data_IF_387687891879
#
_entry.id   IF_387687891879
#
_cell.length_a   1.000
_cell.length_b   1.000
_cell.length_c   1.000
_cell.angle_alpha   90.00
_cell.angle_beta   90.00
_cell.angle_gamma   90.00
#
_symmetry.space_group_name_H-M   'P 1'
#
loop_
_entity.id
_entity.type
_entity.pdbx_description
1 polymer ?
#
# COMPACT_ATOMS: atom_id res chain seq x y z
N UNK A 1 12.14 -42.20 -7.90
CA UNK A 1 11.34 -40.64 -7.62
C UNK A 1 9.67 -40.86 -6.76
N UNK A 2 9.80 -40.60 -5.70
CA UNK A 2 8.68 -40.50 -4.88
C UNK A 2 7.68 -39.88 -5.46
N UNK A 3 6.11 -40.41 -6.08
CA UNK A 3 5.23 -39.44 -6.11
C UNK A 3 4.80 -38.20 -5.02
N UNK A 4 4.62 -37.91 -3.88
CA UNK A 4 4.76 -37.44 -3.59
C UNK A 4 5.93 -35.70 -3.64
N UNK A 5 7.31 -36.21 -3.93
CA UNK A 5 7.86 -34.90 -4.61
C UNK A 5 7.78 -34.76 -5.77
N UNK A 6 7.34 -35.70 -7.24
CA UNK A 6 6.64 -35.21 -8.12
C UNK A 6 5.04 -34.31 -7.91
N UNK A 7 4.72 -33.98 -6.79
CA UNK A 7 2.93 -33.88 -6.96
C UNK A 7 3.65 -32.40 -6.62
N UNK A 8 4.97 -32.24 -5.64
CA UNK A 8 5.29 -30.37 -5.21
C UNK A 8 5.99 -30.38 -6.44
N UNK A 9 6.99 -31.30 -6.70
CA UNK A 9 7.86 -30.32 -8.13
C UNK A 9 6.53 -30.04 -9.23
N UNK A 10 5.33 -30.55 -9.64
CA UNK A 10 4.68 -30.19 -10.69
C UNK A 10 4.03 -29.35 -10.36
N UNK A 11 3.30 -29.09 -8.61
CA UNK A 11 2.22 -27.70 -8.95
C UNK A 11 3.48 -26.67 -8.44
N UNK A 12 4.56 -26.86 -8.37
CA UNK A 12 6.05 -25.61 -8.48
C UNK A 12 6.29 -25.70 -10.01
N UNK A 13 6.17 -26.30 -10.61
CA UNK A 13 6.43 -26.05 -11.93
C UNK A 13 5.24 -25.74 -12.56
N UNK A 14 3.97 -26.39 -12.36
CA UNK A 14 2.94 -25.08 -13.20
C UNK A 14 2.81 -24.12 -12.52
N UNK A 15 2.93 -23.78 -11.17
CA UNK A 15 3.30 -22.30 -10.39
C UNK A 15 4.60 -21.32 -11.82
N UNK A 16 5.03 -22.17 -12.39
CA UNK A 16 6.31 -21.31 -12.96
C UNK A 16 5.78 -20.87 -14.13
N UNK A 17 5.16 -21.94 -14.83
CA UNK A 17 4.90 -21.89 -15.99
C UNK A 17 3.36 -20.56 -15.94
N UNK A 18 2.89 -20.56 -15.25
CA UNK A 18 1.79 -19.59 -15.11
C UNK A 18 2.05 -18.10 -14.89
N UNK A 19 3.20 -18.31 -14.15
CA UNK A 19 3.77 -17.04 -13.74
C UNK A 19 4.70 -16.57 -15.09
N UNK A 20 5.80 -17.17 -15.98
CA UNK A 20 6.31 -16.75 -17.03
C UNK A 20 5.52 -16.38 -18.44
N UNK A 21 4.33 -16.86 -18.29
CA UNK A 21 3.37 -16.61 -19.25
C UNK A 21 2.68 -15.47 -19.06
N UNK A 22 2.59 -14.57 -17.82
CA UNK A 22 1.92 -13.48 -17.42
C UNK A 22 3.07 -12.46 -17.38
N UNK A 23 3.92 -12.60 -17.89
CA UNK A 23 4.98 -11.34 -17.47
C UNK A 23 5.04 -10.97 -18.83
N UNK A 24 4.81 -11.71 -20.25
CA UNK A 24 5.01 -11.25 -21.54
C UNK A 24 3.93 -10.60 -21.79
N UNK A 25 2.60 -10.91 -21.83
CA UNK A 25 1.15 -10.42 -21.48
C UNK A 25 1.00 -8.98 -20.68
N UNK A 26 1.55 -8.46 -19.61
CA UNK A 26 1.57 -7.45 -19.07
C UNK A 26 1.91 -6.26 -19.64
N UNK A 27 3.49 -6.70 -20.31
CA UNK A 27 4.22 -5.42 -21.16
C UNK A 27 3.59 -5.19 -22.41
N UNK A 28 2.07 -5.56 -23.40
CA UNK A 28 1.80 -4.68 -24.47
C UNK A 28 0.51 -4.16 -23.76
N UNK A 29 0.01 -4.01 -22.39
CA UNK A 29 -1.17 -3.25 -22.01
C UNK A 29 -0.91 -2.08 -21.68
N UNK A 30 0.21 -1.25 -21.92
CA UNK A 30 0.09 0.22 -21.35
C UNK A 30 -0.09 1.10 -21.41
N UNK A 31 -0.90 1.70 -22.85
CA UNK A 31 -1.56 2.51 -23.23
C UNK A 31 -2.56 2.41 -23.51
N UNK A 32 -3.28 3.44 -22.48
CA UNK A 32 -5.19 4.04 -22.35
C UNK A 32 -5.82 3.46 -21.29
N UNK A 33 -6.26 4.73 -20.79
CA UNK A 33 -7.29 4.50 -19.91
C UNK A 33 -8.40 3.61 -19.84
N UNK A 34 -8.88 2.50 -19.79
CA UNK A 34 -9.72 2.17 -19.30
C UNK A 34 -9.97 0.76 -18.21
N UNK A 35 -9.99 1.28 -17.53
CA UNK A 35 -9.81 -0.42 -16.42
C UNK A 35 -11.55 -0.48 -16.09
N UNK A 36 -11.35 -1.84 -17.54
CA UNK A 36 -12.48 -2.99 -17.33
C UNK A 36 -12.35 -3.77 -16.70
N UNK A 37 -13.53 -4.44 -15.91
CA UNK A 37 -14.15 -5.20 -14.98
C UNK A 37 -13.56 -7.26 -15.67
N UNK A 38 -13.09 -7.22 -16.80
CA UNK A 38 -12.44 -7.98 -17.48
C UNK A 38 -11.27 -8.31 -16.83
N UNK A 39 -10.37 -7.89 -16.36
CA UNK A 39 -9.23 -8.60 -15.11
C UNK A 39 -9.97 -9.61 -13.73
N UNK A 40 -11.04 -9.46 -13.63
CA UNK A 40 -11.70 -10.34 -12.47
C UNK A 40 -11.44 -11.47 -12.81
N UNK A 41 -12.04 -12.54 -14.04
CA UNK A 41 -12.13 -13.82 -14.52
C UNK A 41 -10.44 -14.44 -14.85
N UNK A 42 -9.74 -13.65 -15.08
CA UNK A 42 -7.87 -13.68 -14.66
C UNK A 42 -7.29 -13.92 -13.94
N UNK A 43 -7.45 -13.40 -12.75
CA UNK A 43 -7.11 -13.59 -11.39
C UNK A 43 -7.46 -14.40 -10.76
N UNK A 44 -8.57 -14.93 -11.13
CA UNK A 44 -9.17 -16.64 -10.38
C UNK A 44 -8.80 -17.67 -10.40
N UNK A 45 -7.72 -18.19 -11.92
CA UNK A 45 -7.03 -19.07 -12.45
C UNK A 45 -5.33 -19.28 -11.49
N UNK A 46 -5.37 -18.34 -11.23
CA UNK A 46 -4.08 -18.28 -10.16
C UNK A 46 -4.54 -18.43 -8.77
N UNK A 47 -5.65 -17.79 -7.99
CA UNK A 47 -6.18 -18.07 -7.04
C UNK A 47 -6.56 -19.72 -7.12
N UNK A 48 -7.03 -20.21 -8.54
CA UNK A 48 -7.67 -21.72 -8.14
C UNK A 48 -6.37 -22.68 -7.36
N UNK A 49 -4.90 -22.28 -7.68
CA UNK A 49 -4.30 -23.19 -7.96
C UNK A 49 -3.61 -22.76 -6.60
N UNK A 50 -3.14 -21.63 -6.17
CA UNK A 50 -3.39 -21.17 -4.56
C UNK A 50 -4.38 -21.38 -3.61
N UNK A 51 -5.73 -21.34 -3.39
CA UNK A 51 -6.99 -21.58 -2.51
C UNK A 51 -6.88 -22.84 -2.56
N UNK A 52 -6.52 -24.23 -3.38
CA UNK A 52 -6.62 -25.67 -3.17
C UNK A 52 -5.60 -26.05 -2.08
N UNK A 53 -4.88 -25.41 -1.94
CA UNK A 53 -3.99 -25.78 -0.40
C UNK A 53 -4.53 -24.94 0.80
N UNK A 54 -5.86 -24.25 0.79
CA UNK A 54 -5.98 -22.78 1.98
C UNK A 54 -6.88 -23.45 2.64
N UNK A 55 -7.97 -24.64 2.13
CA UNK A 55 -9.04 -25.01 2.91
C UNK A 55 -8.50 -26.06 3.70
N UNK A 56 -7.35 -27.13 3.71
CA UNK A 56 -6.76 -27.24 4.78
C UNK A 56 -6.10 -27.45 6.19
N UNK A 57 -5.49 -26.24 5.74
CA UNK A 57 -5.05 -25.60 7.11
C UNK A 57 -5.83 -24.17 7.93
N UNK A 58 -6.86 -23.67 7.70
CA UNK A 58 -7.91 -23.18 8.33
C UNK A 58 -8.93 -23.61 9.36
N UNK A 59 -9.28 -25.04 8.76
CA UNK A 59 -10.20 -25.53 9.97
C UNK A 59 -9.03 -25.97 11.09
N UNK A 60 -7.92 -25.88 11.23
CA UNK A 60 -7.28 -26.58 12.71
C UNK A 60 -6.68 -25.66 13.19
N UNK A 61 -7.00 -24.17 13.18
CA UNK A 61 -6.43 -23.27 13.76
C UNK A 61 -7.26 -22.72 14.99
N UNK A 62 -8.43 -23.22 15.08
CA UNK A 62 -9.42 -22.69 16.14
C UNK A 62 -10.21 -23.57 16.77
N UNK A 63 -9.46 -25.00 17.37
CA UNK A 63 -10.13 -26.06 17.69
C UNK A 63 -8.74 -26.60 18.36
N UNK A 64 -8.75 -26.19 19.12
CA UNK A 64 -7.41 -26.82 20.43
C UNK A 64 -8.44 -27.13 21.69
N UNK A 65 -9.93 -27.96 21.39
CA UNK A 65 -10.52 -28.56 22.14
C UNK A 65 -9.64 -29.49 22.71
N UNK A 66 -9.63 -29.53 23.99
CA UNK A 66 -9.21 -30.28 25.37
C UNK A 66 -10.10 -31.94 24.77
N UNK A 67 -9.16 -32.97 23.84
CA UNK A 67 -9.27 -33.94 23.60
C UNK A 67 -8.98 -35.12 24.50
N UNK A 68 -9.89 -35.80 25.53
CA UNK A 68 -9.52 -36.22 26.15
C UNK A 68 -8.30 -37.15 25.71
N UNK A 69 -7.29 -37.30 26.27
CA UNK A 69 -6.35 -38.73 25.34
C UNK A 69 -6.39 -39.74 25.80
N UNK A 70 -7.51 -40.38 25.29
CA UNK A 70 -7.53 -41.83 25.41
C UNK A 70 -6.36 -42.52 25.08
N UNK A 71 -5.19 -43.09 26.28
CA UNK A 71 -3.68 -43.66 26.07
C UNK A 71 -3.82 -45.17 25.40
N UNK A 72 -4.75 -45.72 24.63
CA UNK A 72 -4.02 -46.51 24.08
C UNK A 72 -2.90 -46.50 23.62
N UNK A 73 -2.04 -47.69 24.10
CA UNK A 73 -0.52 -47.70 23.49
C UNK A 73 -0.20 -47.65 22.32
N UNK A 74 0.24 -46.49 21.77
CA UNK A 74 0.20 -47.15 20.15
C UNK A 74 1.74 -48.16 19.96
N UNK A 75 1.62 -48.40 18.33
CA UNK A 75 2.74 -49.58 18.21
C UNK A 75 4.16 -49.07 18.28
N UNK A 76 4.89 -49.73 18.82
CA UNK A 76 6.13 -49.17 18.48
C UNK A 76 6.53 -49.18 17.14
N UNK A 77 7.26 -47.47 17.67
CA UNK A 77 7.72 -46.42 15.94
C UNK A 77 6.62 -45.82 15.39
N UNK A 78 5.40 -45.61 15.91
CA UNK A 78 4.48 -45.55 15.33
C UNK A 78 3.88 -43.77 16.38
N UNK A 79 4.26 -42.87 15.78
CA UNK A 79 3.85 -41.38 16.50
C UNK A 79 2.45 -40.95 16.20
N UNK A 80 2.10 -40.34 17.20
CA UNK A 80 0.88 -38.84 16.84
C UNK A 80 1.08 -37.70 16.25
N UNK A 81 0.36 -36.92 15.01
CA UNK A 81 0.99 -35.38 15.23
C UNK A 81 0.05 -34.98 14.16
N UNK A 82 -0.87 -33.89 14.59
CA UNK A 82 -2.41 -33.51 14.57
C UNK A 82 -3.07 -34.44 13.85
N UNK A 83 -3.49 -35.40 15.07
CA UNK A 83 -4.24 -36.54 15.17
C UNK A 83 -4.18 -37.15 13.96
N UNK A 84 -2.88 -37.77 12.92
CA UNK A 84 -2.79 -38.78 12.27
C UNK A 84 -1.53 -39.25 12.67
N UNK A 85 -1.45 -40.52 12.31
CA UNK A 85 -0.75 -41.84 13.17
C UNK A 85 0.67 -41.85 11.67
N UNK A 86 1.73 -42.00 11.68
CA UNK A 86 3.01 -41.77 11.63
C UNK A 86 3.89 -42.63 11.85
N UNK A 87 4.20 -43.18 10.58
CA UNK A 87 5.62 -44.51 11.15
C UNK A 87 7.23 -44.19 10.24
N UNK A 88 8.22 -44.15 10.68
CA UNK A 88 8.90 -43.85 9.61
C UNK A 88 8.91 -45.15 8.76
N UNK A 89 9.72 -44.71 7.46
CA UNK A 89 10.07 -46.06 6.29
C UNK A 89 11.31 -46.30 6.84
N UNK A 90 11.33 -48.04 6.16
CA UNK A 90 12.33 -48.31 6.49
C UNK A 90 14.07 -48.01 6.01
N UNK A 91 14.92 -47.80 6.77
CA UNK A 91 15.96 -47.50 6.62
C UNK A 91 16.49 -46.01 6.50
N UNK A 92 15.42 -45.32 7.49
CA UNK A 92 15.36 -44.01 7.47
C UNK A 92 16.30 -43.27 8.82
N UNK A 93 17.33 -42.28 8.95
CA UNK A 93 17.96 -41.69 9.59
C UNK A 93 17.27 -40.35 10.71
N UNK A 94 16.19 -40.00 10.15
CA UNK A 94 15.34 -38.83 10.67
C UNK A 94 14.85 -39.58 11.72
N UNK A 95 14.79 -38.91 13.07
CA UNK A 95 13.98 -39.02 14.09
C UNK A 95 12.77 -38.42 14.42
N UNK A 96 11.96 -39.17 14.91
CA UNK A 96 10.79 -38.11 15.07
C UNK A 96 10.58 -36.83 15.61
N UNK A 97 11.50 -36.09 16.55
CA UNK A 97 11.65 -34.99 16.56
C UNK A 97 11.68 -34.27 15.64
N UNK A 98 12.61 -34.84 14.69
CA UNK A 98 13.30 -33.68 13.49
C UNK A 98 11.73 -34.03 12.66
N UNK A 99 10.85 -34.88 12.32
CA UNK A 99 9.65 -35.37 11.69
C UNK A 99 8.61 -34.04 11.96
N UNK A 100 8.44 -33.99 13.42
CA UNK A 100 7.93 -32.85 13.82
C UNK A 100 8.30 -31.77 13.34
N UNK A 101 9.71 -31.52 13.83
CA UNK A 101 9.82 -30.53 13.69
C UNK A 101 10.03 -29.66 12.10
N UNK A 102 10.18 -30.50 11.35
CA UNK A 102 10.06 -30.20 9.66
C UNK A 102 8.64 -30.08 9.24
N UNK A 103 7.61 -30.58 10.01
CA UNK A 103 6.43 -30.90 9.29
C UNK A 103 5.71 -29.39 9.96
N UNK A 104 6.31 -28.74 11.08
CA UNK A 104 6.01 -27.56 12.04
C UNK A 104 6.34 -26.60 10.80
N UNK A 105 7.55 -26.38 10.74
CA UNK A 105 8.60 -25.83 9.49
C UNK A 105 7.64 -25.42 8.72
N UNK A 106 6.93 -26.67 7.30
CA UNK A 106 6.39 -26.52 6.29
C UNK A 106 5.15 -25.81 6.51
N UNK A 107 4.62 -26.49 8.09
CA UNK A 107 3.27 -25.63 8.08
C UNK A 107 3.43 -23.65 7.99
N UNK A 108 4.37 -23.72 8.98
CA UNK A 108 5.25 -22.38 9.22
C UNK A 108 5.60 -21.93 7.65
N UNK A 109 6.57 -22.23 7.04
CA UNK A 109 6.45 -21.46 6.03
C UNK A 109 5.73 -21.19 4.79
N UNK A 110 4.53 -22.16 4.84
CA UNK A 110 3.77 -22.19 3.52
C UNK A 110 2.40 -21.46 4.24
N UNK A 111 2.24 -21.08 5.49
CA UNK A 111 0.99 -19.84 5.94
C UNK A 111 1.53 -18.28 5.96
N UNK A 112 3.42 -18.53 6.41
CA UNK A 112 3.77 -17.36 6.11
C UNK A 112 4.02 -17.10 4.30
N UNK A 113 4.04 -17.74 3.13
CA UNK A 113 4.01 -17.90 2.16
C UNK A 113 2.73 -17.30 1.68
N UNK A 114 1.87 -17.97 2.18
CA UNK A 114 0.18 -16.90 1.75
C UNK A 114 -0.15 -15.59 1.55
N UNK A 115 0.70 -14.41 2.67
CA UNK A 115 0.50 -13.23 3.13
C UNK A 115 2.05 -13.09 2.29
N UNK A 116 2.79 -13.44 2.41
CA UNK A 116 4.62 -12.97 2.34
C UNK A 116 5.24 -14.01 0.99
N UNK A 117 4.60 -13.83 -0.52
CA UNK A 117 5.08 -15.06 -1.20
C UNK A 117 6.16 -14.95 -1.48
N UNK A 118 7.24 -14.05 -1.26
CA UNK A 118 8.71 -13.96 -1.00
C UNK A 118 9.39 -14.89 -0.41
N UNK A 119 8.92 -14.96 1.23
CA UNK A 119 9.01 -16.25 2.29
C UNK A 119 9.70 -17.39 1.50
N UNK A 120 8.83 -18.01 0.55
CA UNK A 120 8.71 -19.13 -0.20
C UNK A 120 10.38 -19.51 -0.98
N UNK A 121 10.62 -18.04 -1.39
CA UNK A 121 11.95 -17.86 -2.41
C UNK A 121 13.14 -17.91 -1.02
N UNK A 122 12.64 -16.75 -0.35
CA UNK A 122 13.96 -16.45 0.93
C UNK A 122 14.28 -17.80 2.02
N UNK A 123 13.15 -18.67 2.07
CA UNK A 123 13.38 -19.92 2.86
C UNK A 123 13.05 -20.89 2.29
N UNK A 124 13.65 -20.85 0.76
CA UNK A 124 13.15 -22.38 0.31
C UNK A 124 14.51 -23.60 -0.10
N UNK A 125 15.49 -23.37 1.05
CA UNK A 125 16.25 -24.09 1.43
C UNK A 125 15.69 -25.31 2.55
N UNK A 126 15.37 -24.47 3.40
CA UNK A 126 14.15 -25.42 4.59
C UNK A 126 13.21 -25.13 4.13
N UNK A 127 12.17 -25.39 3.46
CA UNK A 127 11.51 -25.77 2.41
C UNK A 127 11.57 -27.11 1.80
N UNK A 128 12.78 -26.87 1.10
CA UNK A 128 12.91 -28.32 0.96
C UNK A 128 13.59 -29.50 1.61
N UNK A 129 14.47 -28.94 2.82
CA UNK A 129 15.11 -29.91 3.76
C UNK A 129 13.81 -30.58 4.58
N UNK A 130 12.78 -29.64 4.72
CA UNK A 130 11.74 -29.89 5.35
C UNK A 130 10.94 -30.90 5.15
N UNK A 131 10.66 -30.82 3.71
CA UNK A 131 9.81 -31.94 2.12
C UNK A 131 11.05 -32.91 2.44
N UNK A 132 12.15 -33.14 2.58
CA UNK A 132 13.01 -34.41 2.52
C UNK A 132 12.79 -35.55 3.78
N UNK A 133 12.57 -34.45 4.57
CA UNK A 133 12.66 -35.04 6.32
C UNK A 133 11.12 -35.77 6.33
N UNK A 134 10.52 -34.80 6.01
CA UNK A 134 8.75 -35.64 5.86
C UNK A 134 8.61 -36.75 4.84
N UNK A 135 9.62 -36.63 3.89
CA UNK A 135 9.61 -37.78 2.54
C UNK A 135 9.88 -38.93 3.61
N UNK A 136 10.69 -38.84 4.49
CA UNK A 136 11.27 -40.46 5.53
C UNK A 136 10.01 -41.24 6.01
N UNK A 137 8.71 -40.37 6.24
CA UNK A 137 7.86 -40.78 7.18
C UNK A 137 6.80 -41.36 6.19
N UNK A 138 5.61 -42.38 6.98
CA UNK A 138 4.37 -42.69 5.96
C UNK A 138 3.22 -42.79 7.21
N UNK A 139 2.03 -42.40 6.54
CA UNK A 139 0.75 -42.96 7.30
C UNK A 139 0.75 -44.24 7.87
N UNK A 140 0.42 -44.57 9.47
CA UNK A 140 0.46 -45.42 10.23
C UNK A 140 -1.03 -46.02 10.13
N UNK A 141 -2.60 -44.89 9.96
CA UNK A 141 -3.48 -45.45 10.29
C UNK A 141 -3.81 -46.67 9.52
N UNK A 142 -4.70 -47.62 10.34
CA UNK A 142 -5.44 -48.93 9.83
C UNK A 142 -5.58 -48.45 8.35
N UNK A 143 -5.76 -49.51 7.44
CA UNK A 143 -6.69 -49.24 6.98
C UNK A 143 -5.90 -47.53 5.55
N UNK A 144 -5.32 -47.05 5.73
CA UNK A 144 -4.92 -45.61 4.71
C UNK A 144 -4.57 -46.42 3.54
N UNK A 145 -5.08 -46.04 2.51
CA UNK A 145 -4.69 -45.77 0.97
C UNK A 145 -4.50 -45.07 0.53
N UNK A 146 -3.48 -44.71 -0.30
CA UNK A 146 -2.94 -43.34 -0.94
C UNK A 146 -4.34 -43.26 -2.00
N UNK A 147 -4.57 -41.93 -2.59
CA UNK A 147 -5.72 -41.88 -3.67
C UNK A 147 -4.33 -42.04 -4.90
N UNK A 148 -4.72 -42.85 -5.87
CA UNK A 148 -4.64 -42.57 -7.04
C UNK A 148 -4.74 -41.49 -8.21
N UNK A 149 -4.34 -40.95 -8.92
CA UNK A 149 -4.15 -39.96 -9.77
C UNK A 149 -4.87 -39.77 -10.35
N UNK A 150 -5.71 -40.82 -10.74
CA UNK A 150 -7.63 -40.58 -11.18
C UNK A 150 -8.29 -40.14 -10.13
N UNK A 151 -8.28 -40.77 -8.84
CA UNK A 151 -8.78 -40.75 -7.49
C UNK A 151 -9.02 -39.41 -7.22
N UNK A 152 -7.56 -38.21 -7.52
CA UNK A 152 -7.46 -37.28 -6.94
C UNK A 152 -8.26 -36.29 -7.69
N UNK A 153 -8.01 -36.85 -9.03
CA UNK A 153 -8.72 -35.45 -10.30
C UNK A 153 -10.22 -35.78 -10.11
N UNK A 154 -10.81 -36.94 -9.85
CA UNK A 154 -12.23 -36.91 -9.60
C UNK A 154 -12.99 -36.52 -8.52
N UNK A 155 -11.70 -36.39 -7.24
CA UNK A 155 -12.09 -35.26 -6.39
C UNK A 155 -11.71 -34.00 -6.65
N UNK A 156 -11.00 -33.18 -7.26
CA UNK A 156 -10.67 -32.02 -7.53
C UNK A 156 -12.42 -31.95 -8.50
N UNK A 157 -12.45 -32.42 -9.72
CA UNK A 157 -13.54 -32.35 -10.18
C UNK A 157 -14.67 -31.91 -9.38
N UNK A 158 -14.50 -32.65 -8.57
CA UNK A 158 -16.25 -32.63 -7.46
C UNK A 158 -16.55 -31.47 -6.29
N UNK A 159 -14.78 -31.12 -6.33
CA UNK A 159 -14.95 -29.51 -5.41
C UNK A 159 -15.22 -28.25 -6.43
N UNK A 160 -14.57 -28.56 -7.65
CA UNK A 160 -14.63 -27.34 -8.94
C UNK A 160 -15.94 -27.47 -9.09
N UNK A 161 -17.11 -29.01 -9.56
CA UNK A 161 -18.54 -28.72 -9.42
C UNK A 161 -18.59 -27.76 -8.84
N UNK A 162 -18.74 -27.89 -7.16
CA UNK A 162 -19.68 -27.27 -6.36
C UNK A 162 -19.44 -26.17 -6.02
N UNK A 163 -18.14 -25.61 -5.98
CA UNK A 163 -17.69 -24.11 -5.84
C UNK A 163 -18.28 -23.61 -7.25
N UNK A 164 -18.46 -24.09 -8.11
CA UNK A 164 -19.12 -23.63 -9.93
C UNK A 164 -20.51 -23.34 -9.12
N UNK A 165 -21.34 -24.47 -8.23
CA UNK A 165 -22.33 -24.22 -7.95
C UNK A 165 -22.60 -22.96 -7.29
N UNK A 166 -21.98 -22.93 -6.37
CA UNK A 166 -21.79 -22.27 -5.30
C UNK A 166 -22.19 -20.62 -5.62
N UNK A 167 -20.98 -20.02 -6.40
CA UNK A 167 -20.66 -18.76 -7.01
C UNK A 167 -22.08 -18.53 -8.42
N UNK A 168 -22.48 -19.18 -9.02
CA UNK A 168 -23.52 -19.57 -9.27
C UNK A 168 -24.94 -18.96 -8.69
N UNK A 169 -24.86 -19.72 -7.55
CA UNK A 169 -26.21 -19.52 -6.79
C UNK A 169 -25.88 -18.21 -6.03
N UNK A 170 -24.89 -17.45 -5.71
CA UNK A 170 -24.27 -15.98 -4.82
C UNK A 170 -24.76 -15.21 -6.29
N UNK A 171 -23.99 -15.22 -7.51
CA UNK A 171 -24.38 -14.50 -8.60
C UNK A 171 -25.62 -14.47 -8.56
N UNK A 172 -26.65 -15.05 -8.77
CA UNK A 172 -28.06 -15.17 -8.86
C UNK A 172 -28.65 -14.42 -7.55
N UNK A 173 -28.28 -14.21 -6.26
CA UNK A 173 -28.71 -13.68 -5.36
C UNK A 173 -28.19 -12.24 -5.53
N UNK A 174 -26.80 -11.98 -5.64
CA UNK A 174 -26.49 -10.53 -6.13
C UNK A 174 -27.36 -9.74 -7.18
N UNK A 175 -27.71 -10.31 -8.65
CA UNK A 175 -28.54 -10.33 -9.53
C UNK A 175 -29.71 -9.76 -9.13
N UNK A 176 -30.11 -10.67 -8.46
CA UNK A 176 -32.45 -10.37 -7.76
C UNK A 176 -32.17 -9.14 -6.62
N UNK A 177 -30.74 -8.86 -6.33
CA UNK A 177 -30.34 -7.91 -4.76
C UNK A 177 -30.34 -6.04 -5.87
N UNK A 178 -29.84 -6.48 -6.79
CA UNK A 178 -29.79 -5.50 -7.65
C UNK A 178 -31.17 -4.08 -7.77
N UNK A 179 -32.06 -5.56 -8.14
CA UNK A 179 -33.54 -4.70 -8.54
C UNK A 179 -34.09 -3.85 -6.65
N UNK A 180 -33.19 -4.22 -5.49
CA UNK A 180 -33.54 -3.48 -4.51
C UNK A 180 -32.85 -2.26 -4.15
N UNK A 181 -31.72 -2.14 -5.06
CA UNK A 181 -31.10 -0.56 -4.83
C UNK A 181 -31.58 0.35 -4.82
N UNK A 182 -31.09 1.31 -3.67
CA UNK A 182 -32.12 2.50 -3.21
C UNK A 182 -30.14 3.50 -3.32
N UNK A 183 -29.92 4.34 -4.43
CA UNK A 183 -28.87 5.13 -4.66
C UNK A 183 -28.75 6.02 -3.21
N UNK A 184 -29.72 6.95 -2.43
CA UNK A 184 -30.35 7.05 -1.54
C UNK A 184 -29.45 6.69 -0.31
N UNK A 185 -29.58 5.62 0.05
CA UNK A 185 -29.78 4.63 1.22
C UNK A 185 -27.95 4.36 1.48
N UNK A 186 -27.42 4.37 -0.07
CA UNK A 186 -26.56 4.02 -0.16
C UNK A 186 -25.41 4.81 -0.02
N UNK A 187 -25.76 6.26 -0.46
CA UNK A 187 -24.76 7.63 0.07
C UNK A 187 -24.97 8.19 0.85
N UNK A 188 -26.20 7.51 1.72
CA UNK A 188 -26.53 7.91 3.35
C UNK A 188 -25.51 7.05 4.26
N UNK A 189 -25.03 6.03 3.72
CA UNK A 189 -24.51 5.22 4.18
C UNK A 189 -22.63 5.84 3.97
N UNK A 190 -22.61 5.79 3.20
CA UNK A 190 -21.02 6.44 2.56
C UNK A 190 -21.01 7.61 3.64
N UNK A 191 -21.65 8.64 3.93
CA UNK A 191 -21.93 9.76 4.84
C UNK A 191 -22.00 9.27 5.75
N UNK A 192 -22.62 8.44 6.82
CA UNK A 192 -22.36 8.02 7.84
C UNK A 192 -20.90 7.37 7.93
N UNK A 193 -20.24 6.18 7.37
CA UNK A 193 -18.72 6.04 7.47
C UNK A 193 -18.03 7.17 7.69
N UNK A 194 -18.18 8.07 6.88
CA UNK A 194 -17.45 9.45 6.94
C UNK A 194 -17.29 9.98 7.98
N UNK A 195 -18.85 10.62 8.38
CA UNK A 195 -18.99 11.18 9.84
C UNK A 195 -19.23 10.46 10.96
N UNK A 196 -19.16 9.09 11.00
CA UNK A 196 -18.28 8.22 11.98
C UNK A 196 -17.06 8.82 12.16
N UNK A 197 -16.19 8.46 11.04
CA UNK A 197 -14.41 8.70 11.21
C UNK A 197 -13.97 10.15 11.63
N UNK A 198 -15.11 11.18 11.13
CA UNK A 198 -14.95 12.48 11.47
C UNK A 198 -15.08 12.70 13.31
N UNK A 199 -16.26 12.49 13.74
CA UNK A 199 -16.43 11.82 14.84
C UNK A 199 -15.69 11.99 15.62
N UNK A 200 -14.66 10.37 15.44
CA UNK A 200 -13.61 9.75 16.41
C UNK A 200 -12.83 10.43 16.45
N UNK A 201 -12.17 11.46 14.81
CA UNK A 201 -11.07 12.18 15.38
C UNK A 201 -10.92 13.28 16.29
N UNK A 202 -12.33 14.27 16.21
CA UNK A 202 -13.08 15.12 16.95
C UNK A 202 -12.85 14.91 18.50
N UNK A 203 -13.17 13.69 18.71
CA UNK A 203 -13.39 12.99 20.03
C UNK A 203 -11.96 12.87 20.60
N UNK A 204 -10.96 12.46 19.27
CA UNK A 204 -9.77 12.03 19.84
C UNK A 204 -8.79 13.21 20.32
N UNK A 205 -8.92 14.24 19.69
CA UNK A 205 -8.35 15.79 19.40
C UNK A 205 -9.14 16.43 20.67
N UNK A 206 -10.38 16.33 21.31
CA UNK A 206 -10.72 16.79 22.58
C UNK A 206 -10.24 16.35 23.89
N UNK A 207 -9.80 14.38 23.55
CA UNK A 207 -9.23 14.17 24.33
C UNK A 207 -7.77 14.28 24.51
N UNK A 208 -7.44 14.86 23.69
CA UNK A 208 -5.38 15.56 23.84
C UNK A 208 -5.83 16.88 23.91
N UNK A 209 -6.60 17.51 24.02
CA UNK A 209 -6.47 19.04 24.59
C UNK A 209 -6.65 18.88 26.16
N UNK A 210 -7.89 17.94 26.32
CA UNK A 210 -7.83 17.61 27.46
C UNK A 210 -6.99 17.16 29.01
N UNK A 211 -5.93 16.32 28.33
CA UNK A 211 -5.15 15.86 28.99
C UNK A 211 -3.38 16.40 28.95
N UNK A 212 -3.89 17.53 27.83
CA UNK A 212 -2.73 18.34 27.48
C UNK A 212 -1.10 17.87 26.61
N UNK A 213 -2.14 16.77 26.07
CA UNK A 213 -0.77 15.90 25.14
C UNK A 213 -0.86 16.80 23.61
N UNK A 214 -2.02 17.45 23.72
CA UNK A 214 -1.99 18.56 22.50
C UNK A 214 -1.12 19.71 22.79
N UNK A 215 -0.41 19.92 22.00
CA UNK A 215 0.12 21.51 22.09
C UNK A 215 0.43 21.49 24.04
N UNK A 216 1.28 21.43 24.61
CA UNK A 216 1.56 21.41 26.15
C UNK A 216 1.58 22.54 26.24
N UNK A 217 2.45 23.60 25.62
CA UNK A 217 2.63 24.63 26.29
C UNK A 217 1.41 25.59 25.49
N UNK A 218 0.10 25.35 25.53
CA UNK A 218 -0.68 26.24 24.98
C UNK A 218 -1.15 27.04 26.16
N UNK A 219 -1.54 27.85 26.34
CA UNK A 219 -1.99 28.79 27.35
C UNK A 219 -3.40 28.73 27.87
N UNK A 220 -4.11 28.31 28.83
CA UNK A 220 -5.37 27.77 29.10
C UNK A 220 -6.63 28.40 28.50
N UNK A 221 -6.79 30.18 28.84
CA UNK A 221 -7.53 30.58 27.97
C UNK A 221 -7.73 30.01 26.63
N UNK A 222 -7.14 30.16 25.82
CA UNK A 222 -6.78 29.35 24.60
C UNK A 222 -7.45 27.61 24.33
N UNK A 223 -6.76 27.39 25.19
CA UNK A 223 -7.38 25.61 25.52
C UNK A 223 -8.14 25.46 25.53
N UNK A 224 -8.84 26.07 26.66
CA UNK A 224 -10.47 26.04 26.99
C UNK A 224 -11.24 26.08 25.54
N UNK A 225 -11.40 27.71 24.73
CA UNK A 225 -11.71 27.80 23.67
C UNK A 225 -11.61 26.71 22.97
N UNK A 226 -10.81 26.56 22.04
CA UNK A 226 -10.55 25.44 20.78
C UNK A 226 -11.37 24.00 21.98
N UNK A 227 -11.73 23.53 22.93
CA UNK A 227 -11.93 22.27 23.62
C UNK A 227 -13.41 23.03 23.71
N UNK A 228 -14.19 23.98 23.39
CA UNK A 228 -15.46 24.43 23.31
C UNK A 228 -16.31 24.74 21.94
N UNK A 229 -15.18 24.52 20.74
CA UNK A 229 -15.10 24.75 20.03
C UNK A 229 -15.12 23.51 19.56
N UNK A 230 -14.34 22.16 19.57
CA UNK A 230 -13.99 21.09 18.93
C UNK A 230 -15.77 20.45 19.88
N UNK A 231 -16.31 20.52 21.00
CA UNK A 231 -17.60 19.90 21.63
C UNK A 231 -18.55 20.50 21.16
N UNK A 232 -19.24 21.49 20.40
CA UNK A 232 -19.69 22.00 19.76
C UNK A 232 -19.50 21.57 17.99
N UNK A 233 -18.55 20.89 17.52
CA UNK A 233 -18.43 20.45 16.35
C UNK A 233 -19.05 18.89 16.75
N UNK A 234 -18.20 18.60 17.92
CA UNK A 234 -19.00 16.79 18.20
C UNK A 234 -20.17 16.93 18.16
N UNK A 235 -21.13 17.44 18.96
CA UNK A 235 -22.58 17.68 19.39
C UNK A 235 -22.87 17.76 18.10
N UNK A 236 -23.10 18.65 16.63
CA UNK A 236 -23.52 19.00 15.05
C UNK A 236 -23.14 18.08 14.70
N UNK A 237 -22.12 17.03 14.30
CA UNK A 237 -21.47 15.75 13.70
C UNK A 237 -22.29 14.34 14.36
N UNK A 238 -22.50 14.21 15.83
CA UNK A 238 -23.30 13.51 16.71
C UNK A 238 -25.06 13.73 16.22
N UNK A 239 -25.66 14.27 15.92
CA UNK A 239 -26.87 14.72 15.37
C UNK A 239 -26.84 14.38 14.18
N UNK A 240 -26.16 14.68 13.25
CA UNK A 240 -26.15 14.65 11.84
C UNK A 240 -25.88 12.65 11.59
N UNK A 241 -24.98 12.08 12.45
CA UNK A 241 -24.45 11.05 12.34
C UNK A 241 -26.49 9.64 12.97
N UNK A 242 -26.65 10.55 13.89
CA UNK A 242 -27.76 9.57 14.63
C UNK A 242 -29.05 9.93 13.37
N UNK A 243 -29.31 11.14 12.32
CA UNK A 243 -30.01 11.03 11.53
C UNK A 243 -29.62 9.85 10.46
N UNK A 244 -28.36 10.24 9.91
CA UNK A 244 -28.13 8.94 9.00
C UNK A 244 -28.07 7.82 9.64
N UNK A 245 -27.95 7.16 10.57
CA UNK A 245 -28.42 5.93 11.18
C UNK A 245 -30.01 5.87 10.98
N UNK A 246 -30.41 6.58 11.22
CA UNK A 246 -32.48 6.33 11.09
C UNK A 246 -32.67 6.07 9.75
N UNK A 247 -32.00 6.94 8.60
CA UNK A 247 -32.19 6.27 7.05
C UNK A 247 -31.37 5.44 6.80
N UNK A 248 -30.27 5.23 7.19
CA UNK A 248 -29.17 3.99 6.80
C UNK A 248 -29.78 2.42 7.11
N UNK A 249 -30.60 2.63 8.73
CA UNK A 249 -31.08 1.23 9.34
C UNK A 249 -29.28 0.12 9.50
N UNK A 250 -29.23 -0.77 9.23
CA UNK A 250 -28.04 -1.77 9.27
C UNK A 250 -27.20 -1.36 8.08
N UNK A 251 -25.97 -0.50 8.18
CA UNK A 251 -25.20 -0.41 7.35
C UNK A 251 -24.42 -1.33 6.34
N UNK A 252 -24.51 -2.82 7.34
CA UNK A 252 -23.82 -4.46 6.38
C UNK A 252 -24.94 -4.77 5.35
N UNK A 253 -26.63 -4.08 5.52
CA UNK A 253 -27.42 -4.44 4.40
C UNK A 253 -27.80 -3.81 3.27
N UNK A 254 -26.88 -2.55 2.93
CA UNK A 254 -27.05 -2.01 2.01
C UNK A 254 -26.61 -1.93 0.65
N UNK A 255 -27.24 -2.59 -0.28
CA UNK A 255 -27.45 -2.87 -1.30
C UNK A 255 -26.41 -2.00 -2.13
N UNK A 256 -25.04 -2.44 -2.63
CA UNK A 256 -24.25 -1.25 -4.30
C UNK A 256 -25.69 -1.48 -5.12
N UNK A 257 -25.23 -0.55 -5.91
CA UNK A 257 -25.49 -0.14 -7.70
C UNK A 257 -25.04 -1.75 -8.73
N UNK A 258 -24.74 -2.71 -7.99
CA UNK A 258 -24.22 -3.99 -8.47
C UNK A 258 -24.68 -5.01 -7.83
N UNK A 259 -25.26 -4.77 -6.88
CA UNK A 259 -26.20 -6.23 -5.81
C UNK A 259 -25.05 -6.22 -4.75
N UNK A 260 -24.23 -5.34 -4.57
CA UNK A 260 -23.17 -5.94 -3.68
C UNK A 260 -23.01 -5.77 -2.40
N UNK A 261 -23.38 -6.70 -1.13
CA UNK A 261 -23.31 -5.70 0.14
C UNK A 261 -21.61 -5.54 0.82
N UNK A 262 -21.75 -4.77 1.20
CA UNK A 262 -20.83 -4.33 2.21
C UNK A 262 -19.56 -5.69 2.41
N UNK A 263 -19.89 -6.30 3.19
CA UNK A 263 -19.11 -7.83 3.51
C UNK A 263 -18.82 -8.53 2.35
N UNK A 264 -19.54 -8.83 1.33
CA UNK A 264 -19.11 -9.50 0.12
C UNK A 264 -17.77 -8.48 -0.59
N UNK A 265 -18.20 -6.55 -0.73
CA UNK A 265 -16.99 -6.08 -1.41
C UNK A 265 -15.58 -6.00 -0.49
N UNK A 266 -15.80 -6.18 1.04
CA UNK A 266 -14.96 -6.56 1.51
C UNK A 266 -13.88 -7.81 1.50
N UNK A 267 -14.44 -9.04 1.02
CA UNK A 267 -13.71 -9.80 0.24
C UNK A 267 -13.23 -9.84 -0.77
N UNK A 268 -13.80 -9.38 -2.11
CA UNK A 268 -13.35 -8.82 -3.24
C UNK A 268 -11.81 -7.34 -3.03
N UNK A 269 -12.34 -6.91 -1.77
CA UNK A 269 -11.22 -5.72 -1.53
C UNK A 269 -10.17 -6.57 -0.59
N UNK A 270 -10.29 -7.36 -0.11
CA UNK A 270 -9.28 -8.19 0.70
C UNK A 270 -8.02 -8.72 -0.53
N UNK A 271 -9.26 -9.75 -1.30
CA UNK A 271 -8.03 -10.16 -2.60
C UNK A 271 -7.03 -8.76 -3.52
N UNK A 272 -8.10 -7.87 -3.61
CA UNK A 272 -7.49 -6.80 -4.49
C UNK A 272 -5.76 -6.63 -3.74
N UNK A 273 -6.07 -6.36 -2.62
CA UNK A 273 -4.84 -5.56 -1.66
C UNK A 273 -4.07 -6.57 -1.19
N UNK A 274 -4.08 -7.41 -1.45
CA UNK A 274 -3.41 -8.81 -1.31
C UNK A 274 -2.47 -8.76 -2.64
N UNK A 275 -3.28 -8.86 -3.79
CA UNK A 275 -2.66 -8.31 -5.03
C UNK A 275 -1.77 -7.12 -5.25
N UNK A 276 -2.34 -6.13 -5.01
CA UNK A 276 -1.56 -4.69 -5.09
C UNK A 276 -0.56 -4.49 -4.04
N UNK A 277 -0.83 -5.05 -3.11
CA UNK A 277 0.61 -5.42 -2.01
C UNK A 277 1.28 -6.31 -2.19
N UNK A 278 1.66 -7.38 -2.58
CA UNK A 278 2.81 -8.30 -3.53
C UNK A 278 2.91 -7.66 -4.88
N UNK A 279 2.49 -7.25 -5.49
CA UNK A 279 3.03 -6.51 -6.19
C UNK A 279 4.07 -5.20 -5.80
N UNK A 280 3.97 -4.27 -5.19
CA UNK A 280 4.19 -3.08 -4.40
C UNK A 280 5.78 -3.75 -3.73
N UNK A 281 5.40 -4.67 -2.69
CA UNK A 281 6.48 -5.47 -1.91
C UNK A 281 7.44 -5.86 -3.59
N UNK A 282 7.46 -6.85 -4.23
CA UNK A 282 7.98 -7.32 -4.97
C UNK A 282 8.72 -6.17 -5.90
N UNK A 283 8.49 -5.49 -6.65
CA UNK A 283 8.45 -3.92 -7.23
C UNK A 283 9.96 -2.64 -6.88
N UNK A 284 9.14 -2.70 -5.01
CA UNK A 284 10.35 -2.04 -4.03
C UNK A 284 11.07 -2.44 -3.88
N UNK A 285 11.48 -3.81 -3.87
CA UNK A 285 12.37 -4.47 -3.08
C UNK A 285 13.44 -4.63 -4.34
N UNK A 286 13.00 -4.46 -5.78
CA UNK A 286 13.80 -4.32 -6.94
C UNK A 286 14.19 -2.84 -7.04
N UNK A 287 13.14 -1.94 -7.16
CA UNK A 287 13.41 -0.50 -6.81
C UNK A 287 15.15 -0.01 -6.56
N UNK A 288 14.98 -0.73 -4.73
CA UNK A 288 15.81 -0.95 -3.42
C UNK A 288 17.05 -1.44 -4.31
N UNK A 289 17.35 -2.43 -4.67
CA UNK A 289 18.41 -2.73 -5.12
C UNK A 289 19.19 -2.09 -6.19
N UNK A 290 18.34 -1.36 -7.04
CA UNK A 290 18.70 -0.45 -8.47
C UNK A 290 19.28 0.93 -7.43
N UNK A 291 18.24 1.60 -7.08
CA UNK A 291 18.78 2.80 -6.16
C UNK A 291 19.79 2.49 -4.98
N UNK A 292 20.14 2.02 -4.69
CA UNK A 292 21.65 1.50 -3.68
C UNK A 292 22.78 1.40 -4.73
N UNK A 293 22.41 0.49 -5.32
CA UNK A 293 23.65 0.08 -6.98
C UNK A 293 24.22 1.66 -7.27
N UNK A 294 22.92 2.30 -7.89
CA UNK A 294 23.03 4.08 -8.30
C UNK A 294 23.90 4.75 -7.42
N UNK A 295 23.46 4.82 -5.76
CA UNK A 295 23.98 5.80 -4.93
C UNK A 295 25.25 5.09 -5.04
N UNK A 296 25.78 3.73 -4.80
CA UNK A 296 27.32 3.47 -5.11
C UNK A 296 27.66 3.94 -5.68
N UNK A 297 27.37 3.98 -7.18
CA UNK A 297 28.15 4.32 -8.54
C UNK A 297 28.01 5.97 -8.79
N UNK A 298 27.18 6.82 -8.07
CA UNK A 298 27.03 8.17 -8.48
C UNK A 298 28.44 8.69 -7.52
N UNK A 299 29.00 9.73 -8.39
CA UNK A 299 29.86 10.27 -7.65
C UNK A 299 29.10 12.28 -7.60
N UNK A 300 28.24 12.67 -7.55
CA UNK A 300 27.77 13.78 -8.31
C UNK A 300 27.20 14.00 -6.20
N UNK A 301 27.31 15.34 -5.62
CA UNK A 301 27.28 15.24 -4.27
C UNK A 301 25.15 15.71 -4.22
N UNK A 302 24.82 16.40 -5.07
CA UNK A 302 23.55 16.43 -5.61
C UNK A 302 22.52 15.40 -5.51
N UNK A 303 22.78 14.47 -7.18
CA UNK A 303 22.60 13.40 -7.18
C UNK A 303 22.47 11.83 -6.32
N UNK A 304 23.32 12.17 -5.43
CA UNK A 304 23.73 10.86 -4.07
C UNK A 304 22.55 11.53 -2.83
N UNK A 305 22.04 12.97 -2.98
CA UNK A 305 21.43 13.47 -1.61
C UNK A 305 20.04 12.95 -2.29
N UNK A 306 19.41 13.19 -3.63
CA UNK A 306 18.22 12.82 -4.21
C UNK A 306 17.79 11.11 -3.99
N UNK A 307 19.01 10.45 -4.46
CA UNK A 307 18.93 9.10 -4.24
C UNK A 307 18.73 8.27 -2.28
N UNK A 308 19.27 8.86 -1.86
CA UNK A 308 19.25 8.87 -0.45
C UNK A 308 17.83 8.94 0.25
N UNK A 309 17.01 10.69 -0.57
CA UNK A 309 15.65 10.56 -0.22
C UNK A 309 15.32 9.62 -0.85
N UNK A 310 15.13 8.93 -1.81
CA UNK A 310 14.63 8.09 -2.79
C UNK A 310 14.51 7.00 -1.79
N UNK A 311 15.57 5.99 -1.68
CA UNK A 311 16.40 5.09 -0.92
C UNK A 311 15.48 5.20 0.44
N UNK A 312 15.22 6.14 1.47
CA UNK A 312 14.64 6.40 2.51
C UNK A 312 13.36 5.96 2.51
N UNK A 313 12.37 7.13 1.41
CA UNK A 313 10.98 6.86 1.24
C UNK A 313 10.85 5.28 1.05
N UNK A 314 11.91 4.79 0.09
CA UNK A 314 11.47 3.06 -0.43
C UNK A 314 11.42 2.42 0.62
N UNK A 315 12.38 2.66 1.67
CA UNK A 315 12.55 1.47 2.78
C UNK A 315 11.13 1.57 3.79
N UNK A 316 10.77 3.32 3.97
CA UNK A 316 9.55 3.24 4.63
C UNK A 316 8.56 2.73 4.35
N UNK A 317 8.19 2.71 3.03
CA UNK A 317 6.90 2.48 2.56
C UNK A 317 7.30 1.01 2.21
N UNK A 318 8.34 0.10 2.04
CA UNK A 318 8.49 -1.21 2.24
C UNK A 318 8.42 -1.78 3.88
N UNK A 319 9.12 -1.17 4.57
CA UNK A 319 8.68 -1.45 5.68
C UNK A 319 6.97 -1.40 6.22
N UNK A 320 6.17 -0.36 6.34
CA UNK A 320 4.84 -0.24 6.16
C UNK A 320 4.06 -1.56 5.71
N UNK A 321 4.10 -1.88 4.27
CA UNK A 321 3.67 -2.87 3.84
C UNK A 321 4.03 -4.71 4.57
N UNK A 322 5.35 -4.38 4.64
CA UNK A 322 5.77 -5.39 5.73
C UNK A 322 5.10 -5.83 7.01
N UNK A 323 4.43 -4.12 7.84
CA UNK A 323 4.70 -4.19 8.90
C UNK A 323 3.28 -5.05 9.18
N UNK A 324 2.04 -4.89 8.05
CA UNK A 324 1.10 -5.67 7.96
C UNK A 324 0.54 -7.10 8.29
N UNK A 325 -0.09 -6.80 9.23
CA UNK A 325 -0.35 -8.84 9.75
C UNK A 325 -1.59 -9.25 8.24
N UNK A 326 -1.43 -10.44 8.61
CA UNK A 326 -2.71 -11.35 7.84
C UNK A 326 -3.78 -10.65 8.21
N UNK A 327 -4.59 -10.31 6.70
CA UNK A 327 -6.14 -9.46 6.85
C UNK A 327 -7.03 -10.46 7.18
N UNK A 328 -7.95 -10.27 7.71
CA UNK A 328 -9.68 -10.61 7.86
C UNK A 328 -10.53 -9.80 7.00
N UNK A 329 -11.88 -10.37 6.41
CA UNK A 329 -12.22 -9.56 5.44
C UNK A 329 -12.70 -8.15 6.21
N UNK A 330 -13.57 -8.92 7.56
CA UNK A 330 -13.97 -7.53 8.20
C UNK A 330 -13.06 -5.96 8.28
N UNK A 331 -11.39 -6.67 8.31
CA UNK A 331 -10.37 -5.58 8.69
C UNK A 331 -10.31 -4.39 7.67
N UNK A 332 -11.16 -5.00 6.19
CA UNK A 332 -11.18 -4.30 5.18
C UNK A 332 -12.29 -2.99 5.25
N UNK A 333 -11.70 -1.74 4.41
CA UNK A 333 -12.78 -0.66 3.79
C UNK A 333 -13.66 -1.62 3.33
N UNK A 334 -14.90 -1.37 2.63
CA UNK A 334 -16.13 -2.45 1.85
C UNK A 334 -16.39 -1.27 0.95
N UNK A 335 -15.40 -0.10 0.66
CA UNK A 335 -15.12 0.68 -0.29
C UNK A 335 -14.27 1.06 -1.23
N UNK A 336 -13.27 0.27 -0.88
CA UNK A 336 -11.48 0.75 -1.39
C UNK A 336 -10.42 -0.62 -1.02
N UNK A 337 -9.42 -0.94 -1.77
CA UNK A 337 -8.87 -1.98 -1.33
C UNK A 337 -7.55 -1.34 -0.34
N UNK A 338 -8.28 -1.10 1.16
CA UNK A 338 -6.81 -0.85 2.13
C UNK A 338 -7.80 -0.90 3.75
N UNK A 339 -6.67 -1.51 3.98
CA UNK A 339 -7.47 -1.96 5.26
C UNK A 339 -8.19 -0.69 6.61
N UNK A 340 -8.94 -0.98 7.14
CA UNK A 340 -9.75 0.07 7.59
C UNK A 340 -9.01 0.60 8.69
N UNK A 341 -7.88 0.08 9.67
CA UNK A 341 -7.05 0.60 10.27
C UNK A 341 -6.24 1.73 9.84
N UNK A 342 -6.32 1.77 8.50
CA UNK A 342 -5.09 2.62 7.53
C UNK A 342 -6.42 3.97 7.44
N UNK A 343 -7.89 3.57 7.27
CA UNK A 343 -8.23 4.87 7.16
C UNK A 343 -8.39 5.75 8.49
N UNK A 344 -8.37 6.96 8.38
CA UNK A 344 -9.31 8.03 9.46
C UNK A 344 -9.18 9.91 8.91
N UNK A 345 -9.66 10.58 9.40
CA UNK A 345 -10.09 11.58 8.51
C UNK A 345 -8.99 12.50 8.61
N UNK A 346 -7.68 11.98 8.93
CA UNK A 346 -6.32 12.85 9.00
C UNK A 346 -5.18 12.07 8.56
N UNK A 347 -4.01 12.42 7.87
CA UNK A 347 -3.21 12.28 7.67
C UNK A 347 -1.94 12.69 8.27
N UNK A 348 -1.12 12.22 9.03
CA UNK A 348 -0.92 10.93 10.06
C UNK A 348 -1.78 10.71 11.19
N UNK A 349 -1.51 9.68 11.51
CA UNK A 349 -1.08 8.09 11.45
C UNK A 349 -1.76 7.65 10.28
N UNK A 350 -3.13 7.70 9.77
CA UNK A 350 -3.33 7.30 8.54
C UNK A 350 -3.12 7.44 7.44
N UNK A 351 -3.33 6.66 6.36
CA UNK A 351 -2.84 6.95 4.65
C UNK A 351 -4.03 7.89 4.35
N UNK A 352 -5.05 8.01 5.20
CA UNK A 352 -6.42 9.20 4.88
C UNK A 352 -7.65 8.57 4.55
N UNK A 353 -8.46 9.50 4.57
CA UNK A 353 -9.86 9.61 4.50
C UNK A 353 -10.57 8.52 3.14
N UNK A 354 -11.19 7.52 3.08
CA UNK A 354 -11.99 7.10 2.09
C UNK A 354 -11.73 7.82 0.50
N UNK A 355 -10.90 7.43 -0.11
CA UNK A 355 -11.71 8.39 -1.21
C UNK A 355 -12.86 8.31 -2.10
N UNK A 356 -13.98 7.05 -1.70
CA UNK A 356 -15.00 7.07 -1.35
C UNK A 356 -16.28 8.20 -1.03
N UNK A 357 -15.48 8.52 0.05
CA UNK A 357 -16.05 9.15 0.90
C UNK A 357 -16.76 10.42 0.49
N UNK A 358 -18.14 11.14 0.68
CA UNK A 358 -18.65 11.66 -0.47
C UNK A 358 -18.03 13.63 -0.01
N UNK A 359 -18.25 13.77 1.06
CA UNK A 359 -17.54 15.08 1.57
C UNK A 359 -16.12 14.88 1.21
N UNK A 360 -15.21 13.96 1.80
CA UNK A 360 -14.32 14.06 1.03
C UNK A 360 -12.99 13.77 -0.93
N UNK A 361 -14.38 13.34 -1.36
CA UNK A 361 -14.21 12.96 -2.51
C UNK A 361 -13.92 14.40 -3.48
N UNK A 362 -15.78 15.35 -2.84
CA UNK A 362 -15.95 16.70 -3.64
C UNK A 362 -14.77 17.82 -2.82
N UNK A 363 -14.01 16.90 -1.86
CA UNK A 363 -12.61 18.00 -1.52
C UNK A 363 -11.52 18.25 -2.23
N UNK A 364 -11.38 16.53 -2.39
CA UNK A 364 -9.83 16.57 -3.32
C UNK A 364 -10.60 16.62 -4.65
N UNK A 365 -11.59 16.54 -5.49
CA UNK A 365 -12.30 17.47 -6.64
C UNK A 365 -11.77 18.87 -6.66
N UNK A 366 -12.43 19.45 -5.61
CA UNK A 366 -12.08 20.99 -5.75
C UNK A 366 -10.57 21.67 -5.59
N UNK A 367 -9.78 20.28 -4.95
CA UNK A 367 -8.23 20.87 -4.99
C UNK A 367 -7.72 20.23 -6.52
N UNK A 368 -8.13 19.52 -7.10
CA UNK A 368 -7.80 19.12 -8.74
C UNK A 368 -7.77 20.59 -9.50
N UNK A 369 -9.04 20.81 -9.11
CA UNK A 369 -9.42 21.90 -10.09
C UNK A 369 -8.52 22.98 -9.92
N UNK A 370 -8.55 23.26 -8.82
CA UNK A 370 -7.23 24.27 -8.04
C UNK A 370 -5.89 24.44 -8.75
N UNK A 371 -5.42 22.91 -8.53
CA UNK A 371 -4.18 23.02 -9.19
C UNK A 371 -4.34 23.00 -10.64
N UNK A 372 -5.08 22.69 -11.67
CA UNK A 372 -5.58 22.76 -12.61
C UNK A 372 -5.56 23.92 -13.23
N UNK A 373 -6.95 25.07 -12.28
CA UNK A 373 -6.45 26.71 -13.08
C UNK A 373 -5.30 27.07 -12.54
N UNK A 374 -4.02 26.70 -11.80
CA UNK A 374 -2.96 27.36 -11.85
C UNK A 374 -2.29 26.58 -12.95
N UNK A 375 -2.48 25.96 -13.53
CA UNK A 375 -1.36 25.26 -14.14
C UNK A 375 -1.86 26.09 -15.43
N UNK A 376 -3.09 26.21 -15.44
CA UNK A 376 -3.42 27.24 -16.80
C UNK A 376 -2.95 28.06 -16.38
N UNK A 377 -3.09 29.17 -15.95
CA UNK A 377 -2.55 30.47 -15.63
C UNK A 377 -1.34 30.54 -15.68
N UNK A 378 -0.50 29.69 -15.45
CA UNK A 378 0.98 29.26 -15.38
C UNK A 378 1.50 29.51 -16.64
N UNK A 379 0.79 28.33 -18.42
CA UNK A 379 0.53 28.32 -19.20
C UNK A 379 0.74 30.07 -19.93
N UNK A 380 -0.24 30.96 -19.34
CA UNK A 380 -0.88 32.31 -19.80
C UNK A 380 0.48 33.00 -19.43
N UNK A 381 1.16 32.77 -18.24
CA UNK A 381 1.92 34.28 -18.03
C UNK A 381 3.63 33.76 -18.97
N UNK A 382 2.93 33.74 -20.40
CA UNK A 382 4.90 34.24 -20.88
C UNK A 382 5.14 35.13 -20.29
N UNK A 383 6.73 34.87 -19.17
CA UNK A 383 7.24 36.04 -18.12
C UNK A 383 7.58 37.36 -19.31
N UNK A 384 6.86 39.02 -19.29
CA UNK A 384 8.07 39.48 -20.01
C UNK A 384 9.29 39.56 -19.32
N UNK A 385 10.02 39.89 -20.65
CA UNK A 385 11.35 39.81 -20.42
C UNK A 385 11.45 41.11 -19.39
N UNK A 386 12.33 40.55 -18.14
CA UNK A 386 12.93 41.69 -17.26
C UNK A 386 13.32 43.44 -18.35
N UNK A 387 12.76 44.02 -17.69
CA UNK A 387 13.76 45.39 -18.23
C UNK A 387 15.34 45.20 -18.45
N UNK A 388 16.26 45.32 -19.08
CA UNK A 388 17.52 45.22 -18.59
C UNK A 388 17.43 46.13 -17.77
N UNK A 389 18.20 46.08 -16.46
CA UNK A 389 18.65 46.41 -15.47
C UNK A 389 19.55 48.20 -16.01
N UNK A 390 19.01 49.30 -15.33
CA UNK A 390 19.50 50.63 -15.86
C UNK A 390 21.14 50.65 -15.97
N UNK A 391 22.04 50.07 -16.18
CA UNK A 391 23.49 50.61 -16.15
C UNK A 391 23.43 52.11 -15.91
N UNK A 392 24.26 52.94 -14.91
CA UNK A 392 24.51 54.22 -14.41
C UNK A 392 25.09 54.46 -15.90
N UNK A 393 25.09 55.57 -16.60
CA UNK A 393 25.59 56.60 -17.32
C UNK A 393 26.84 57.03 -16.74
N UNK A 394 27.83 57.89 -16.96
CA UNK A 394 29.01 58.41 -16.61
C UNK A 394 28.06 60.18 -16.79
N UNK A 395 28.55 60.48 -15.77
CA UNK A 395 28.02 62.13 -15.39
C UNK A 395 28.94 62.83 -16.81
N UNK A 396 29.79 62.93 -16.93
CA UNK A 396 30.84 62.85 -17.99
C UNK A 396 32.16 62.60 -18.33
N UNK A 397 32.09 62.61 -19.87
CA UNK A 397 33.15 62.05 -20.59
C UNK A 397 33.79 62.65 -21.48
N UNK A 398 35.70 63.31 -21.21
CA UNK A 398 36.25 63.85 -22.19
C UNK A 398 37.65 63.26 -22.91
N UNK A 399 37.16 63.68 -23.97
CA UNK A 399 38.46 62.80 -25.07
C UNK A 399 39.92 63.98 -25.43
N UNK A 400 39.99 64.85 -24.15
CA UNK A 400 41.19 66.03 -24.99
C UNK A 400 42.31 65.77 -24.47
N UNK A 401 43.43 66.26 -25.06
CA UNK A 401 44.88 66.25 -24.57
C UNK A 401 45.08 66.23 -22.89
N UNK A 402 46.24 65.51 -22.30
CA UNK A 402 46.14 65.56 -21.20
C UNK A 402 46.19 66.62 -19.97
N UNK A 403 46.80 67.60 -20.38
CA UNK A 403 46.98 69.22 -20.23
C UNK A 403 45.61 69.51 -19.93
N UNK A 404 44.44 69.49 -20.68
CA UNK A 404 43.59 70.24 -20.49
C UNK A 404 42.48 69.19 -19.70
N UNK A 405 42.70 67.80 -19.81
CA UNK A 405 42.01 66.99 -19.12
C UNK A 405 42.28 67.26 -17.55
N UNK A 406 42.98 67.60 -17.17
CA UNK A 406 43.76 68.07 -15.51
C UNK A 406 42.67 69.45 -14.91
N UNK A 407 42.73 70.18 -16.42
CA UNK A 407 42.10 71.76 -16.24
C UNK A 407 40.76 71.18 -15.82
N UNK A 408 40.05 70.73 -16.61
CA UNK A 408 38.26 70.16 -17.04
C UNK A 408 38.04 69.45 -15.80
N UNK A 409 38.74 68.22 -15.52
CA UNK A 409 38.71 67.55 -13.92
C UNK A 409 38.82 68.26 -12.92
N UNK A 410 39.43 69.39 -12.51
CA UNK A 410 39.01 70.05 -11.46
C UNK A 410 37.99 70.79 -11.71
N UNK A 411 37.93 71.15 -12.55
CA UNK A 411 36.26 72.29 -12.79
C UNK A 411 35.25 71.11 -12.48
N UNK A 412 35.28 70.06 -13.01
CA UNK A 412 34.26 68.68 -13.01
C UNK A 412 34.41 68.51 -11.52
N UNK A 413 35.47 68.37 -10.98
CA UNK A 413 35.19 68.21 -9.23
C UNK A 413 34.53 68.95 -8.29
N UNK A 414 35.01 70.10 -8.54
CA UNK A 414 34.41 71.13 -7.97
C UNK A 414 32.81 70.92 -7.85
N UNK A 415 32.33 71.01 -9.52
CA UNK A 415 30.96 70.74 -9.57
C UNK A 415 30.04 69.04 -8.64
N UNK A 416 30.70 67.98 -8.59
CA UNK A 416 30.39 67.08 -8.19
C UNK A 416 31.66 66.27 -6.97
N UNK A 417 31.66 66.72 -5.90
CA UNK A 417 32.71 66.59 -4.75
C UNK A 417 32.88 64.98 -4.72
N UNK A 418 31.75 64.39 -4.86
CA UNK A 418 31.66 62.56 -4.43
C UNK A 418 31.45 61.87 -5.70
N UNK A 419 31.99 62.25 -6.58
CA UNK A 419 31.88 61.85 -7.88
C UNK A 419 33.40 60.91 -8.08
N UNK A 420 33.48 59.78 -8.69
CA UNK A 420 34.86 59.08 -8.74
C UNK A 420 35.04 59.24 -10.39
N UNK A 421 36.29 59.94 -10.52
CA UNK A 421 37.14 59.64 -11.72
C UNK A 421 37.69 58.19 -12.19
N UNK A 422 37.44 57.75 -13.48
CA UNK A 422 37.54 56.41 -14.10
C UNK A 422 37.86 56.20 -15.21
N UNK A 423 39.25 55.75 -15.90
CA UNK A 423 39.35 55.30 -17.19
C UNK A 423 38.59 54.65 -17.84
N UNK A 424 37.50 55.15 -18.73
CA UNK A 424 36.40 54.14 -19.77
C UNK A 424 37.23 53.86 -20.97
N UNK A 425 36.34 53.27 -21.27
CA UNK A 425 36.59 52.60 -22.91
C UNK A 425 37.48 53.51 -23.82
N UNK A 426 38.46 52.86 -24.30
CA UNK A 426 39.17 54.09 -25.48
C UNK A 426 39.89 55.34 -25.03
N UNK A 427 40.36 55.09 -23.62
CA UNK A 427 41.07 55.95 -22.95
C UNK A 427 40.73 57.41 -22.65
N UNK A 428 39.33 57.36 -22.79
CA UNK A 428 38.51 58.53 -21.83
C UNK A 428 38.09 58.70 -20.42
N UNK A 429 38.68 59.87 -20.05
CA UNK A 429 38.07 60.24 -18.62
C UNK A 429 36.41 60.42 -18.43
N UNK A 430 36.36 59.04 -17.61
CA UNK A 430 34.55 59.26 -17.26
C UNK A 430 34.10 59.72 -15.52
N UNK A 431 33.55 60.67 -15.67
CA UNK A 431 33.33 60.84 -13.84
C UNK A 431 31.78 60.16 -13.67
N UNK A 432 31.93 59.46 -12.68
CA UNK A 432 30.88 58.63 -12.10
C UNK A 432 30.32 58.86 -11.04
N UNK A 433 28.69 58.95 -10.49
CA UNK A 433 28.19 58.74 -9.14
C UNK A 433 29.12 58.20 -7.91
N UNK A 434 29.17 58.50 -6.65
CA UNK A 434 29.24 58.13 -5.86
C UNK A 434 28.71 56.15 -5.63
N UNK A 435 29.36 55.23 -5.42
CA UNK A 435 29.03 54.10 -5.59
C UNK A 435 27.66 54.45 -4.07
N UNK A 436 26.37 54.46 -4.82
CA UNK A 436 25.19 54.02 -3.57
C UNK A 436 25.14 52.65 -3.50
#
# INVERSE_FOLDING_TARGET
>A
MSASGFVCAVLVLLTRLAVGHQTDLAYEARGGGRQSLARWDYGNLASRARGRVQTECIVRRTEVAAMTTTSATLPEGVIEVDGMLWKPKPGVTATAEEFIAARTRFVEINCDGRWNPWVLDERRAELDEAIAIMGQWTRAEPGHRRLTLKQLEARWEREDRKLERERAAADKQREARKQHYDPERAQARLSLIENLSILDHLQTELAAFRDGSRFPGMEPVKRQKEMAELETKIERVQEFVKRLEAEVGDPEEVIDKNGWLPGERREALLFQYKYDREFAVRDLRKQLADLRSTYKASKDRKERSDLRFKISMAQHKLGDLLAVSELAAEQMCSECATPMFKHGWVTPPYDGPCPAWPGWAKRIQRVREMFKAAVEASKGRKKPPAPPPLKPEPLAVTGLPIAEIMARLAELQEQFPDAEVRRGRANRWELWPAKS
#
